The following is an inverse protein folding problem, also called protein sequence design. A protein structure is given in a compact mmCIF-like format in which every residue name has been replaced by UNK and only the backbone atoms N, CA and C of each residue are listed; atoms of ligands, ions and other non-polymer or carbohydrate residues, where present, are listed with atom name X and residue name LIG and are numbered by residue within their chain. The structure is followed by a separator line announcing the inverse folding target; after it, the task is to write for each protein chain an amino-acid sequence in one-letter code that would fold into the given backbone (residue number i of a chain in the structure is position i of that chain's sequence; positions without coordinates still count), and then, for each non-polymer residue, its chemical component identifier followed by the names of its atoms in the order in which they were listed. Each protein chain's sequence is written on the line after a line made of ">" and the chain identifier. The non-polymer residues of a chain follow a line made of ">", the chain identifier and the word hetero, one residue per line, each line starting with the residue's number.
data_IF_386680179040
#
_entry.id   IF_386680179040
#
_cell.length_a   1.000
_cell.length_b   1.000
_cell.length_c   1.000
_cell.angle_alpha   90.00
_cell.angle_beta   90.00
_cell.angle_gamma   90.00
#
_symmetry.space_group_name_H-M   'P 1'
#
loop_
_entity.id
_entity.type
_entity.pdbx_description
1 polymer ?
#
# COMPACT_ATOMS: atom_id res chain seq x y z
N UNK A 1 32.81 13.93 -3.43
CA UNK A 1 31.48 14.29 -2.88
C UNK A 1 31.47 14.80 -1.63
N UNK A 2 31.02 16.18 -1.37
CA UNK A 2 31.12 16.77 -0.20
C UNK A 2 30.28 15.77 0.64
N UNK A 3 30.80 16.09 2.28
CA UNK A 3 29.86 15.04 3.30
C UNK A 3 28.25 15.64 2.99
N UNK A 4 28.54 17.13 3.05
CA UNK A 4 26.31 17.39 3.12
C UNK A 4 26.33 16.84 1.60
N UNK A 5 26.82 17.00 0.46
CA UNK A 5 25.92 16.24 -0.88
C UNK A 5 25.80 15.12 -0.23
N UNK A 6 26.11 13.84 -0.29
CA UNK A 6 25.69 12.84 0.76
C UNK A 6 24.50 12.62 1.80
N UNK A 7 24.99 13.47 2.89
CA UNK A 7 23.50 13.49 3.43
C UNK A 7 22.16 14.15 2.98
N UNK A 8 22.27 14.93 2.02
CA UNK A 8 21.33 15.69 1.21
C UNK A 8 20.65 14.56 0.17
N UNK A 9 21.52 13.76 -0.28
CA UNK A 9 20.76 12.60 -1.34
C UNK A 9 20.32 11.97 -0.44
N UNK A 10 20.86 10.99 0.59
CA UNK A 10 20.11 10.50 1.94
C UNK A 10 18.38 10.93 2.09
N UNK A 11 18.71 12.13 2.51
CA UNK A 11 17.16 12.47 3.06
C UNK A 11 16.52 12.91 1.68
N UNK A 12 16.61 12.93 0.56
CA UNK A 12 16.12 12.82 -0.63
C UNK A 12 15.52 11.46 -0.72
N UNK A 13 16.27 10.66 -0.90
CA UNK A 13 16.02 9.24 -1.28
C UNK A 13 15.47 8.71 0.31
N UNK A 14 15.04 8.99 1.75
CA UNK A 14 14.39 8.69 2.78
C UNK A 14 12.89 9.46 2.30
N UNK A 15 12.44 10.74 1.48
CA UNK A 15 11.05 11.37 1.11
C UNK A 15 11.38 10.70 0.02
N UNK A 16 12.19 9.78 -0.99
CA UNK A 16 11.09 9.75 -1.93
C UNK A 16 10.27 8.35 -1.44
N UNK A 17 10.50 7.77 -0.95
CA UNK A 17 10.13 6.33 -0.12
C UNK A 17 9.04 6.37 0.25
N UNK A 18 9.35 7.85 1.49
CA UNK A 18 7.92 7.96 2.17
C UNK A 18 7.13 8.72 1.30
N UNK A 19 7.26 9.11 -0.18
CA UNK A 19 6.02 9.70 -1.03
C UNK A 19 5.45 8.48 -1.82
N UNK A 20 6.53 7.57 -1.70
CA UNK A 20 6.13 6.31 -2.85
C UNK A 20 4.25 5.53 -1.59
N UNK A 21 5.09 5.11 -0.29
CA UNK A 21 4.27 4.35 0.66
C UNK A 21 2.95 5.62 0.75
N UNK A 22 3.12 6.76 0.94
CA UNK A 22 1.79 7.32 1.36
C UNK A 22 0.97 7.82 0.33
N UNK A 23 1.57 8.62 -0.47
CA UNK A 23 0.97 8.97 -2.13
C UNK A 23 0.89 7.53 -2.94
N UNK A 24 1.41 7.11 -3.59
CA UNK A 24 0.96 6.41 -4.77
C UNK A 24 0.76 4.86 -3.59
N UNK A 25 1.09 4.31 -2.97
CA UNK A 25 0.35 3.22 -1.87
C UNK A 25 -0.85 3.09 -1.52
N UNK A 26 -0.51 4.19 -0.19
CA UNK A 26 -2.16 4.13 0.47
C UNK A 26 -2.94 4.85 -0.29
N UNK A 27 -2.73 5.84 -0.23
CA UNK A 27 -4.19 6.85 -1.45
C UNK A 27 -3.93 6.34 -2.94
N UNK A 28 -3.32 5.91 -3.23
CA UNK A 28 -3.41 4.97 -4.25
C UNK A 28 -4.87 3.81 -4.53
N UNK A 29 -4.42 3.00 -3.13
CA UNK A 29 -5.13 2.05 -2.93
C UNK A 29 -6.62 2.49 -2.62
N UNK A 30 -6.72 2.84 -1.76
CA UNK A 30 -7.68 3.92 -1.03
C UNK A 30 -8.70 4.34 -2.51
N UNK A 31 -8.36 5.33 -2.91
CA UNK A 31 -8.69 5.93 -4.45
C UNK A 31 -9.20 4.70 -5.94
N UNK A 32 -8.53 3.32 -5.79
CA UNK A 32 -8.86 2.48 -6.58
C UNK A 32 -10.47 1.48 -5.67
N UNK A 33 -10.43 1.29 -4.18
CA UNK A 33 -11.03 1.20 -3.86
C UNK A 33 -12.75 2.47 -3.88
N UNK A 34 -12.66 3.51 -4.38
CA UNK A 34 -13.49 3.94 -4.36
C UNK A 34 -13.38 4.38 -5.75
N UNK A 35 -13.58 3.66 -6.62
CA UNK A 35 -13.40 3.64 -7.82
C UNK A 35 -12.81 4.87 -8.85
N UNK A 36 -11.95 5.67 -8.45
CA UNK A 36 -10.47 6.25 -8.80
C UNK A 36 -9.45 5.28 -9.99
N UNK A 37 -9.85 5.11 -11.20
CA UNK A 37 -9.21 4.24 -11.53
C UNK A 37 -7.55 4.82 -12.28
N UNK A 38 -7.67 6.24 -11.85
CA UNK A 38 -6.16 7.19 -12.37
C UNK A 38 -5.64 6.42 -11.43
N UNK A 39 -5.09 6.20 -10.37
CA UNK A 39 -4.04 5.74 -9.84
C UNK A 39 -3.07 4.76 -10.06
N UNK A 40 -4.06 3.75 -11.23
CA UNK A 40 -3.43 2.37 -11.91
C UNK A 40 -1.91 2.49 -11.83
N UNK A 41 -2.16 4.23 -12.97
CA UNK A 41 -0.22 4.27 -13.70
C UNK A 41 0.44 4.42 -12.64
N UNK A 42 0.47 5.07 -11.88
CA UNK A 42 1.37 5.23 -10.53
C UNK A 42 1.47 4.32 -9.96
N UNK A 43 0.84 3.17 -9.33
CA UNK A 43 1.07 2.26 -8.78
C UNK A 43 1.35 1.44 -9.52
N UNK A 44 1.25 0.86 -11.12
CA UNK A 44 2.06 0.02 -11.65
C UNK A 44 3.30 0.49 -11.98
N UNK A 45 3.65 1.68 -12.32
CA UNK A 45 5.21 2.45 -12.64
C UNK A 45 6.22 2.35 -11.42
N UNK A 46 5.55 1.81 -10.18
CA UNK A 46 6.47 1.74 -8.97
C UNK A 46 6.64 0.51 -8.69
N UNK A 47 5.79 -0.96 -9.21
CA UNK A 47 5.94 -2.08 -9.30
C UNK A 47 7.76 -2.73 -10.20
N UNK A 48 8.35 -3.49 -9.42
CA UNK A 48 9.24 -4.16 -10.40
C UNK A 48 8.48 -5.23 -11.22
N UNK A 49 9.11 -5.73 -12.11
CA UNK A 49 9.19 -7.01 -13.19
C UNK A 49 8.69 -8.02 -12.17
N UNK A 50 9.78 -8.25 -11.12
CA UNK A 50 9.71 -9.70 -10.66
C UNK A 50 8.96 -9.39 -8.90
N UNK A 51 8.12 -8.24 -8.81
CA UNK A 51 7.58 -8.02 -7.47
C UNK A 51 7.43 -9.08 -7.02
N UNK A 52 6.81 -9.36 -5.68
CA UNK A 52 6.27 -10.06 -5.02
C UNK A 52 5.62 -9.61 -3.85
N UNK A 53 4.74 -10.38 -3.66
CA UNK A 53 3.42 -9.77 -2.69
C UNK A 53 3.12 -10.71 -1.72
N UNK A 54 3.39 -10.79 -0.38
CA UNK A 54 2.72 -11.96 0.51
C UNK A 54 2.27 -11.14 1.72
N UNK A 55 1.27 -11.58 1.68
CA UNK A 55 -0.11 -10.75 3.01
C UNK A 55 -0.55 -12.19 3.23
N UNK A 56 -1.04 -12.11 4.95
CA UNK A 56 -1.58 -12.65 6.30
C UNK A 56 -2.77 -13.33 5.44
N UNK A 57 -2.82 -14.89 5.17
CA UNK A 57 -3.34 -15.52 4.95
C UNK A 57 -3.59 -15.73 3.31
N UNK A 58 -2.57 -15.20 2.58
CA UNK A 58 -2.90 -15.43 1.17
C UNK A 58 -1.14 -16.58 0.75
N UNK A 59 -1.77 -17.28 -0.54
CA UNK A 59 -0.68 -17.61 -1.54
C UNK A 59 0.60 -16.48 -1.29
N UNK A 60 1.68 -16.88 -2.10
CA UNK A 60 2.94 -15.73 -2.03
C UNK A 60 2.34 -15.66 -3.83
N UNK A 61 2.32 -14.21 -4.39
CA UNK A 61 1.90 -13.63 -5.42
C UNK A 61 3.09 -13.48 -5.91
N UNK A 62 3.76 -13.66 -7.56
CA UNK A 62 4.97 -13.46 -8.04
C UNK A 62 4.00 -12.73 -9.11
N UNK A 63 5.58 -11.53 -9.37
CA UNK A 63 4.81 -11.03 -11.11
C UNK A 63 4.22 -9.74 -10.88
N UNK A 64 4.72 -8.79 -11.34
CA UNK A 64 3.90 -7.49 -11.62
C UNK A 64 2.24 -7.55 -12.03
N UNK A 65 1.90 -8.35 -12.89
CA UNK A 65 0.19 -8.56 -13.64
C UNK A 65 -0.06 -9.70 -12.50
N UNK A 66 0.47 -10.42 -11.63
CA UNK A 66 -0.33 -11.28 -10.46
C UNK A 66 -0.85 -10.14 -9.65
N UNK A 67 0.25 -9.60 -8.89
CA UNK A 67 0.27 -8.11 -8.07
C UNK A 67 -0.90 -6.98 -8.42
N UNK A 68 -1.01 -6.51 -9.90
CA UNK A 68 -1.35 -5.56 -10.51
C UNK A 68 -3.07 -5.80 -10.52
N UNK A 69 -3.55 -6.99 -10.73
CA UNK A 69 -4.58 -7.73 -10.77
C UNK A 69 -5.39 -7.46 -9.41
N UNK A 70 -4.30 -7.97 -7.91
CA UNK A 70 -5.38 -7.64 -6.67
C UNK A 70 -5.23 -6.52 -6.53
N UNK A 71 -4.45 -5.34 -7.22
CA UNK A 71 -4.78 -4.08 -6.55
C UNK A 71 -5.88 -3.65 -7.30
N UNK A 72 -5.89 -4.17 -8.03
CA UNK A 72 -6.52 -3.31 -9.65
C UNK A 72 -7.93 -4.01 -9.81
N UNK A 73 -8.18 -5.22 -9.22
CA UNK A 73 -9.85 -5.67 -9.23
C UNK A 73 -9.91 -6.23 -8.33
N UNK A 74 -9.21 -7.33 -6.74
CA UNK A 74 -9.42 -7.62 -6.40
C UNK A 74 -9.50 -6.81 -5.06
N UNK A 75 -9.12 -6.29 -4.46
CA UNK A 75 -8.88 -5.26 -3.55
C UNK A 75 -10.04 -4.37 -3.76
N UNK A 76 -10.81 -3.60 -4.58
CA UNK A 76 -11.72 -3.12 -5.11
C UNK A 76 -13.23 -3.79 -5.02
N UNK A 77 -13.09 -5.43 -5.77
CA UNK A 77 -14.45 -6.07 -5.54
C UNK A 77 -14.39 -6.53 -3.98
N UNK A 78 -13.35 -6.92 -3.01
CA UNK A 78 -13.72 -6.54 -1.82
C UNK A 78 -14.11 -5.59 -1.06
N UNK A 79 -13.60 -4.67 -1.02
CA UNK A 79 -14.10 -3.64 -0.14
C UNK A 79 -14.64 -2.33 -1.00
N UNK A 80 -15.32 -1.83 -0.07
CA UNK A 80 -16.13 -0.57 -0.66
C UNK A 80 -15.44 0.79 0.35
N UNK A 81 -14.60 0.97 1.09
CA UNK A 81 -13.89 1.90 2.11
C UNK A 81 -12.94 1.40 2.19
N UNK A 82 -11.41 1.95 1.92
CA UNK A 82 -10.73 1.66 2.86
C UNK A 82 -9.95 2.70 3.48
N UNK A 83 -9.30 2.88 4.38
CA UNK A 83 -8.09 4.62 4.62
C UNK A 83 -6.82 3.52 5.32
N UNK A 84 -6.27 3.55 4.16
CA UNK A 84 -4.72 3.47 4.84
C UNK A 84 -3.74 4.10 5.53
N UNK A 85 -3.79 3.97 7.02
CA UNK A 85 -2.49 4.73 7.63
C UNK A 85 -1.81 3.96 7.88
N UNK A 86 -0.17 4.54 7.38
CA UNK A 86 1.34 4.02 8.07
C UNK A 86 1.76 5.22 9.21
N UNK A 87 2.36 4.20 10.39
CA UNK A 87 3.16 4.83 10.97
C UNK A 87 4.09 4.84 11.45
N UNK A 88 5.37 5.04 12.01
CA UNK A 88 6.23 4.60 12.65
C UNK A 88 7.58 3.71 11.54
N UNK A 89 7.67 4.61 10.70
CA UNK A 89 8.50 4.03 10.10
C UNK A 89 9.60 4.03 10.49
N UNK A 90 10.68 3.06 9.48
CA UNK A 90 12.01 2.74 9.69
C UNK A 90 12.18 2.42 8.29
N UNK A 91 13.54 3.33 7.58
CA UNK A 91 14.16 2.84 6.51
C UNK A 91 15.10 2.98 6.40
N UNK A 92 15.56 2.03 5.61
CA UNK A 92 17.40 1.69 5.63
C UNK A 92 17.59 1.60 4.43
N UNK A 93 18.46 2.41 3.63
CA UNK A 93 18.94 2.70 2.20
C UNK A 93 20.72 2.21 2.39
N UNK A 94 20.99 1.19 1.26
CA UNK A 94 21.96 0.97 0.59
C UNK A 94 22.39 0.84 -0.71
N UNK A 95 22.96 1.80 -1.11
CA UNK A 95 22.95 2.21 -2.73
C UNK A 95 21.62 1.89 -3.15
N UNK A 96 21.00 1.46 -4.64
CA UNK A 96 20.32 1.28 -5.31
C UNK A 96 19.14 0.43 -4.71
N UNK A 97 19.13 -0.07 -3.18
CA UNK A 97 18.40 -0.98 -2.46
C UNK A 97 17.91 -0.65 -1.43
N UNK A 98 16.27 -0.86 -0.53
CA UNK A 98 16.04 -0.24 0.79
C UNK A 98 14.82 -1.35 1.02
N UNK A 99 15.02 -1.35 2.48
CA UNK A 99 14.26 -1.98 3.20
C UNK A 99 13.34 -0.93 3.95
N UNK A 100 12.02 -1.17 3.99
CA UNK A 100 11.21 -0.21 4.86
C UNK A 100 10.22 -1.21 5.50
N UNK A 101 10.08 -0.58 6.88
CA UNK A 101 8.58 -1.01 8.04
C UNK A 101 7.96 -0.31 8.22
N UNK A 102 6.86 -0.51 8.28
CA UNK A 102 5.89 0.38 9.24
C UNK A 102 4.30 0.22 9.53
N UNK A 103 3.69 0.70 10.91
CA UNK A 103 2.58 0.04 11.27
C UNK A 103 1.94 0.19 10.37
N UNK A 104 0.26 -0.16 10.20
CA UNK A 104 -0.71 0.03 9.65
C UNK A 104 -2.03 -0.05 10.38
N UNK A 105 -2.62 0.83 10.42
CA UNK A 105 -3.82 1.38 10.86
C UNK A 105 -4.94 1.64 9.71
N UNK A 106 -6.16 0.28 9.50
CA UNK A 106 -6.99 0.96 8.09
C UNK A 106 -8.21 -0.08 8.84
N UNK A 107 -9.15 1.41 9.03
CA UNK A 107 -10.28 1.01 9.00
C UNK A 107 -10.67 1.01 7.14
N UNK A 108 -11.59 -0.34 7.33
CA UNK A 108 -12.02 -0.81 6.14
C UNK A 108 -13.48 -1.30 6.27
N UNK A 109 -14.08 -0.79 5.19
CA UNK A 109 -15.43 -1.50 4.78
C UNK A 109 -16.26 -2.61 4.10
N UNK A 110 -16.54 -3.67 3.95
CA UNK A 110 -16.35 -4.73 3.24
C UNK A 110 -17.68 -4.85 2.73
N UNK A 111 -17.72 -4.99 1.05
CA UNK A 111 -18.50 -5.29 0.09
C UNK A 111 -19.77 -6.65 0.14
N UNK A 112 -21.19 -6.51 0.27
CA UNK A 112 -21.98 -7.50 0.87
C UNK A 112 -21.50 -8.59 -0.36
N UNK A 113 -21.14 -10.12 -0.25
CA UNK A 113 -20.99 -11.20 -0.62
C UNK A 113 -19.63 -11.15 -1.45
N UNK A 114 -18.59 -10.78 -0.96
CA UNK A 114 -16.90 -10.37 -1.15
C UNK A 114 -16.50 -11.75 -1.20
N UNK A 115 -15.49 -11.86 -1.65
CA UNK A 115 -14.60 -13.12 -1.84
C UNK A 115 -14.02 -13.72 -0.76
N UNK A 116 -14.19 -12.99 0.93
CA UNK A 116 -13.71 -13.16 1.70
C UNK A 116 -14.70 -13.61 3.06
N UNK A 117 -15.96 -13.15 2.69
CA UNK A 117 -16.96 -13.53 3.32
C UNK A 117 -16.80 -12.79 4.96
N UNK A 118 -16.48 -11.61 4.85
CA UNK A 118 -16.62 -10.64 5.77
C UNK A 118 -17.75 -9.83 6.27
N UNK A 119 -18.43 -9.69 6.64
CA UNK A 119 -18.96 -8.78 6.75
C UNK A 119 -19.11 -6.88 7.42
N UNK A 120 -19.97 -6.05 6.93
CA UNK A 120 -19.61 -4.84 7.38
C UNK A 120 -18.59 -4.29 7.64
N UNK A 121 -17.77 -3.83 8.84
CA UNK A 121 -16.59 -3.41 8.63
C UNK A 121 -15.57 -4.00 10.11
N UNK A 122 -14.54 -3.35 9.55
CA UNK A 122 -13.31 -4.03 10.24
C UNK A 122 -12.28 -2.67 10.46
N UNK A 123 -11.12 -2.87 11.45
CA UNK A 123 -10.29 -2.13 12.04
C UNK A 123 -9.15 -3.12 11.53
N UNK A 124 -8.47 -2.93 10.60
CA UNK A 124 -7.40 -3.66 10.37
C UNK A 124 -5.68 -3.14 10.90
N UNK A 125 -5.15 -3.89 11.86
CA UNK A 125 -3.98 -3.57 12.45
C UNK A 125 -3.23 -4.24 12.16
N UNK A 126 -1.83 -3.83 11.82
CA UNK A 126 -0.42 -4.66 11.68
C UNK A 126 0.55 -4.18 10.97
N UNK A 127 1.34 -4.52 10.01
CA UNK A 127 2.57 -4.19 9.24
C UNK A 127 2.95 -4.12 8.31
N UNK A 128 3.76 -3.66 7.75
CA UNK A 128 4.29 -3.85 6.11
C UNK A 128 5.79 -4.09 6.57
N UNK A 129 6.26 -4.87 6.08
CA UNK A 129 7.47 -4.83 5.80
C UNK A 129 7.54 -5.49 4.14
N UNK A 130 8.80 -3.91 3.56
CA UNK A 130 9.20 -3.52 1.86
C UNK A 130 10.75 -4.12 1.80
N UNK A 131 10.31 -4.22 0.56
CA UNK A 131 12.21 -4.23 -0.18
C UNK A 131 11.97 -3.53 -1.10
N UNK A 132 12.43 -2.64 -1.40
CA UNK A 132 12.77 -1.70 -2.74
C UNK A 132 14.00 -2.13 -3.71
N UNK A 133 13.51 -1.20 -4.73
CA UNK A 133 15.09 -0.71 -5.84
C UNK A 133 14.82 -0.10 -6.40
N UNK A 134 15.95 0.59 -6.56
CA UNK A 134 15.79 2.13 -7.49
C UNK A 134 16.13 1.42 -8.74
N UNK A 135 15.70 1.79 -9.93
CA UNK A 135 15.60 1.25 -11.43
C UNK A 135 15.88 2.55 -11.83
N UNK A 136 17.23 3.10 -12.53
CA UNK A 136 16.94 4.71 -13.68
C UNK A 136 16.57 5.38 -13.00
N UNK A 137 17.15 5.52 -11.27
CA UNK A 137 16.47 6.59 -10.52
C UNK A 137 15.03 6.70 -9.62
N UNK A 138 14.33 5.75 -10.27
CA UNK A 138 12.94 5.36 -9.64
C UNK A 138 12.73 4.46 -8.82
N UNK A 139 12.42 4.06 -7.23
CA UNK A 139 12.35 3.31 -6.48
C UNK A 139 11.09 2.62 -7.31
N UNK A 140 11.00 0.96 -6.92
CA UNK A 140 10.18 0.41 -7.03
C UNK A 140 9.99 -0.68 -5.78
N UNK A 141 9.16 -0.99 -5.56
CA UNK A 141 8.82 -2.36 -4.50
C UNK A 141 9.27 -3.26 -5.24
N UNK A 142 9.85 -4.34 -5.08
CA UNK A 142 10.49 -5.67 -5.28
C UNK A 142 9.28 -6.42 -4.37
N UNK A 143 9.73 -6.48 -2.79
CA UNK A 143 8.79 -7.28 -2.39
C UNK A 143 7.52 -6.34 -1.36
N UNK A 144 6.51 -6.94 -0.82
CA UNK A 144 5.88 -5.80 -0.38
C UNK A 144 4.71 -7.29 0.90
N UNK A 145 5.19 -7.35 1.87
CA UNK A 145 4.39 -8.26 3.20
C UNK A 145 3.73 -7.46 3.69
N UNK A 146 2.45 -7.94 3.53
CA UNK A 146 1.96 -7.20 4.91
C UNK A 146 1.29 -8.48 6.13
N UNK A 147 1.34 -7.77 7.10
CA UNK A 147 1.53 -8.75 8.24
C UNK A 147 0.14 -8.18 9.17
N UNK A 148 -1.13 -8.72 9.52
CA UNK A 148 -2.57 -8.76 10.19
C UNK A 148 -2.23 -8.74 11.43
N UNK A 149 -1.46 -8.22 12.58
CA UNK A 149 -1.73 -8.38 13.92
C UNK A 149 -2.89 -8.62 14.19
N UNK A 150 -3.77 -7.75 13.83
CA UNK A 150 -5.44 -7.84 14.82
C UNK A 150 -6.02 -7.45 13.25
N UNK A 151 -7.43 -8.30 13.36
CA UNK A 151 -8.86 -7.67 12.32
C UNK A 151 -9.55 -7.80 13.70
N UNK A 152 -10.22 -6.75 13.81
CA UNK A 152 -11.52 -6.23 14.79
C UNK A 152 -12.49 -6.05 14.08
N UNK A 153 -13.45 -6.76 13.64
CA UNK A 153 -15.14 -6.52 12.89
C UNK A 153 -15.64 -5.93 13.82
N UNK A 154 -15.77 -4.73 13.40
CA UNK A 154 -17.00 -3.13 13.82
C UNK A 154 -18.16 -3.54 13.99
N UNK A 155 -18.97 -4.53 13.53
CA UNK A 155 -19.93 -4.58 13.31
C UNK A 155 -20.74 -3.87 12.07
N UNK A 156 -22.56 -3.92 12.04
CA UNK A 156 -22.85 -3.18 10.72
C UNK A 156 -22.84 -1.80 11.07
N UNK A 157 -22.80 -1.28 11.72
CA UNK A 157 -23.30 0.09 12.46
C UNK A 157 -22.24 0.91 11.58
N UNK A 158 -21.01 0.85 11.22
CA UNK A 158 -20.22 1.42 10.32
C UNK A 158 -20.73 1.74 8.86
N UNK A 159 -21.04 2.72 8.49
CA UNK A 159 -21.15 3.09 7.39
C UNK A 159 -20.36 4.07 6.48
N UNK A 160 -19.92 3.80 5.25
CA UNK A 160 -19.20 4.79 4.72
C UNK A 160 -19.58 5.85 4.40
N UNK A 161 -19.83 7.06 4.96
CA UNK A 161 -20.16 8.68 4.70
C UNK A 161 -19.90 8.87 3.31
N UNK A 162 -20.56 9.18 2.15
CA UNK A 162 -19.99 9.50 1.02
C UNK A 162 -19.16 10.47 0.97
N UNK A 163 -17.75 10.56 0.28
CA UNK A 163 -17.28 11.59 -0.20
C UNK A 163 -17.96 12.75 -0.88
N UNK A 164 -18.43 14.15 -0.25
CA UNK A 164 -18.60 14.73 -1.09
C UNK A 164 -18.17 15.38 -2.29
N UNK A 165 -18.68 15.26 -3.51
CA UNK A 165 -18.12 15.30 -4.84
C UNK A 165 -17.61 16.62 -4.82
N UNK A 166 -16.35 16.83 -5.01
CA UNK A 166 -16.03 18.72 -5.30
C UNK A 166 -15.55 19.13 -3.99
N UNK A 167 -13.95 18.59 -4.12
CA UNK A 167 -12.89 19.42 -2.95
C UNK A 167 -12.13 18.95 -2.88
N UNK A 168 -10.88 18.89 -3.88
CA UNK A 168 -9.41 18.92 -3.87
C UNK A 168 -8.88 19.97 -4.78
#
# INVERSE_FOLDING_TARGET
>A
MSDLTVRLEHIEQVAAIRRLKHSVYCDGIDRLVAGDTSARAALSAHLSADVVADWTGRELMTGKATVEAIFFEQVPATLSFSQHRVLNEVIDIDGDVATASWYLDCPAVFRPGNVRKIEGSALLLGRYQEELVRDNGVWKWRRITALLDVMQTLGHDWQAVGRRAGNR
#
